data_IF_968388938303
#
_entry.id   IF_968388938303
#
_cell.length_a   1.000
_cell.length_b   1.000
_cell.length_c   1.000
_cell.angle_alpha   90.00
_cell.angle_beta   90.00
_cell.angle_gamma   90.00
#
_symmetry.space_group_name_H-M   'P 1'
#
loop_
_entity.id
_entity.type
_entity.pdbx_description
1 polymer ?
#
# COMPACT_ATOMS: atom_id res chain seq x y z
N UNK A 1 -6.24 0.97 -38.36
CA UNK A 1 -6.27 0.33 -36.98
C UNK A 1 -5.99 1.72 -36.36
N UNK A 2 -6.80 2.14 -35.09
CA UNK A 2 -6.38 3.33 -34.19
C UNK A 2 -5.99 2.62 -32.96
N UNK A 3 -5.20 2.60 -32.20
CA UNK A 3 -4.26 2.37 -30.93
C UNK A 3 -5.71 2.52 -29.93
N UNK A 4 -5.69 1.11 -29.27
CA UNK A 4 -6.81 0.85 -28.61
C UNK A 4 -6.54 1.78 -27.54
N UNK A 5 -7.71 3.04 -27.09
CA UNK A 5 -7.66 4.12 -26.57
C UNK A 5 -7.67 3.49 -24.68
N UNK A 6 -6.44 2.89 -23.99
CA UNK A 6 -6.36 2.95 -22.74
C UNK A 6 -7.35 3.55 -21.68
N UNK A 7 -7.93 3.02 -20.71
CA UNK A 7 -9.27 3.47 -20.17
C UNK A 7 -8.11 3.56 -18.41
N UNK A 8 -7.74 4.12 -18.10
CA UNK A 8 -7.50 4.38 -16.84
C UNK A 8 -8.56 4.53 -15.64
N UNK A 9 -8.24 3.67 -14.60
CA UNK A 9 -9.16 3.92 -13.76
C UNK A 9 -9.06 5.21 -12.39
N UNK A 10 -8.00 5.52 -12.47
CA UNK A 10 -7.95 6.66 -11.78
C UNK A 10 -8.04 7.89 -12.70
N UNK A 11 -8.86 8.86 -12.97
CA UNK A 11 -9.02 10.04 -13.77
C UNK A 11 -9.46 11.42 -13.11
N UNK A 12 -8.66 12.03 -12.93
CA UNK A 12 -8.85 13.61 -12.72
C UNK A 12 -10.04 14.32 -13.86
N UNK A 13 -10.65 15.15 -13.38
CA UNK A 13 -11.37 16.04 -14.18
C UNK A 13 -10.85 16.70 -15.78
N UNK A 14 -9.54 17.02 -15.41
CA UNK A 14 -8.75 17.21 -16.70
C UNK A 14 -8.59 16.18 -17.59
N UNK A 15 -8.21 15.13 -16.93
CA UNK A 15 -7.61 13.91 -17.79
C UNK A 15 -8.85 13.00 -18.30
N UNK A 16 -9.63 13.04 -17.88
CA UNK A 16 -11.20 12.40 -18.05
C UNK A 16 -11.71 13.33 -19.44
N UNK A 17 -11.57 14.64 -19.64
CA UNK A 17 -12.13 15.49 -21.16
C UNK A 17 -10.85 15.23 -21.67
N UNK A 18 -9.58 15.10 -21.82
CA UNK A 18 -8.48 15.26 -22.54
C UNK A 18 -8.80 13.91 -23.98
N UNK A 19 -8.63 14.62 -25.28
CA UNK A 19 -8.89 13.35 -26.13
C UNK A 19 -8.04 12.21 -26.17
N UNK A 20 -6.30 12.34 -25.38
CA UNK A 20 -5.55 10.95 -25.36
C UNK A 20 -5.77 10.28 -24.29
N UNK A 21 -6.56 10.84 -23.16
CA UNK A 21 -6.84 10.39 -22.32
C UNK A 21 -5.51 9.66 -21.23
N UNK A 22 -4.33 11.02 -20.90
CA UNK A 22 -3.65 10.22 -20.40
C UNK A 22 -3.71 10.07 -18.88
N UNK A 23 -2.81 9.11 -18.44
CA UNK A 23 -2.50 9.27 -17.19
C UNK A 23 -2.84 9.82 -16.58
N UNK A 24 -3.13 9.96 -15.18
CA UNK A 24 -2.72 11.01 -13.90
C UNK A 24 -1.54 11.18 -13.22
N UNK A 25 -1.30 12.28 -13.81
CA UNK A 25 0.19 12.71 -13.24
C UNK A 25 0.09 12.59 -11.21
N UNK A 26 1.63 12.26 -10.48
CA UNK A 26 1.31 12.16 -9.35
C UNK A 26 1.78 13.49 -8.47
N UNK A 27 1.67 14.70 -9.25
CA UNK A 27 1.51 15.87 -8.72
C UNK A 27 0.25 16.32 -8.72
N UNK A 28 -0.81 15.33 -8.98
CA UNK A 28 -2.14 15.34 -8.73
C UNK A 28 -2.82 15.13 -7.24
N UNK A 29 -1.75 13.74 -6.94
CA UNK A 29 -2.29 13.00 -5.86
C UNK A 29 -1.60 14.28 -4.43
N UNK A 30 -0.48 15.23 -4.98
CA UNK A 30 0.06 15.60 -3.94
C UNK A 30 -0.89 17.13 -3.37
N UNK A 31 -1.47 17.34 -4.21
CA UNK A 31 -2.72 18.28 -3.56
C UNK A 31 -3.57 17.58 -3.16
N UNK A 32 -4.04 16.48 -3.15
CA UNK A 32 -5.12 15.42 -3.05
C UNK A 32 -4.82 15.37 -1.28
N UNK A 33 -3.44 14.78 -1.37
CA UNK A 33 -2.75 14.73 0.22
C UNK A 33 -2.82 15.91 0.83
N UNK A 34 -2.53 16.80 0.47
CA UNK A 34 -2.63 18.27 1.36
C UNK A 34 -3.66 18.86 1.78
N UNK A 35 -4.85 18.59 0.44
CA UNK A 35 -5.71 19.07 0.67
C UNK A 35 -7.06 18.19 1.79
N UNK A 36 -6.55 16.85 1.57
CA UNK A 36 -6.87 15.87 2.90
C UNK A 36 -6.43 15.45 4.17
N UNK A 37 -5.51 16.02 4.10
CA UNK A 37 -3.93 15.83 4.81
C UNK A 37 -3.63 14.06 4.99
N UNK A 38 -3.89 13.10 4.26
CA UNK A 38 -3.58 11.65 3.81
C UNK A 38 -2.19 12.04 3.27
N UNK A 39 -1.09 11.42 4.37
CA UNK A 39 0.21 10.90 3.86
C UNK A 39 0.05 9.51 2.84
N UNK A 40 0.32 8.84 1.44
CA UNK A 40 -0.53 7.62 0.89
C UNK A 40 0.97 6.70 1.41
N UNK A 41 2.48 6.96 1.89
CA UNK A 41 2.81 5.99 2.67
C UNK A 41 2.78 5.70 3.95
N UNK A 42 1.97 6.50 4.91
CA UNK A 42 1.70 6.23 6.28
C UNK A 42 0.10 5.64 5.95
N UNK A 43 -0.88 5.51 4.66
CA UNK A 43 -1.91 4.91 4.12
C UNK A 43 -1.41 3.52 3.96
N UNK A 44 -0.12 3.68 3.52
CA UNK A 44 -0.10 1.89 2.93
C UNK A 44 0.82 0.98 4.28
N UNK A 45 1.62 1.83 4.94
CA UNK A 45 2.11 1.38 6.39
C UNK A 45 0.55 0.68 7.26
N UNK A 46 -0.14 1.38 7.46
CA UNK A 46 -1.34 1.70 8.03
C UNK A 46 -2.12 -0.06 7.55
N UNK A 47 -2.65 0.13 6.51
CA UNK A 47 -3.00 -1.39 5.36
C UNK A 47 -2.14 -2.62 5.96
N UNK A 48 -0.81 -2.37 5.97
CA UNK A 48 -0.05 -3.39 5.58
C UNK A 48 0.00 -4.24 7.52
N UNK A 49 0.08 -2.94 8.76
CA UNK A 49 -0.20 -3.20 9.72
C UNK A 49 -1.59 -4.09 10.23
N UNK A 50 -2.62 -3.17 9.61
CA UNK A 50 -3.93 -3.82 9.83
C UNK A 50 -4.20 -5.62 9.40
N UNK A 51 -3.92 -5.74 7.64
CA UNK A 51 -3.95 -7.35 7.54
C UNK A 51 -2.67 -8.13 8.41
N UNK A 52 -1.43 -7.60 8.97
CA UNK A 52 -0.64 -8.42 10.14
C UNK A 52 -1.46 -8.57 11.23
N UNK A 53 -2.42 -7.90 11.47
CA UNK A 53 -3.06 -7.72 13.06
C UNK A 53 -3.87 -8.94 12.53
N UNK A 54 -4.75 -9.08 11.10
CA UNK A 54 -5.80 -9.42 11.12
C UNK A 54 -5.42 -10.90 10.95
N UNK A 55 -4.47 -11.32 10.44
CA UNK A 55 -3.97 -12.65 9.86
C UNK A 55 -2.75 -13.69 10.06
N UNK A 56 -1.42 -12.86 10.74
CA UNK A 56 0.06 -13.31 11.16
C UNK A 56 0.49 -13.95 10.14
N UNK A 57 -0.37 -13.64 8.85
CA UNK A 57 0.42 -14.63 7.79
C UNK A 57 1.63 -13.65 7.00
N UNK A 58 3.05 -13.86 6.98
CA UNK A 58 3.65 -13.02 6.05
C UNK A 58 3.41 -13.62 4.55
N UNK A 59 3.39 -15.19 4.14
CA UNK A 59 3.30 -15.35 2.62
C UNK A 59 1.98 -14.45 2.34
N UNK A 60 0.93 -14.26 3.12
CA UNK A 60 -0.51 -13.72 2.73
C UNK A 60 0.34 -12.14 2.34
N UNK A 61 1.23 -11.28 3.34
CA UNK A 61 1.41 -10.10 3.37
C UNK A 61 2.41 -9.81 2.41
N UNK A 62 3.33 -10.73 1.29
CA UNK A 62 4.32 -10.60 0.35
C UNK A 62 3.13 -10.72 -0.42
N UNK A 63 2.20 -11.77 -0.63
CA UNK A 63 1.57 -11.60 -2.07
C UNK A 63 0.46 -10.86 -2.23
N UNK A 64 -0.16 -9.64 -1.08
CA UNK A 64 -1.02 -8.84 -1.01
C UNK A 64 -0.71 -7.38 -1.76
N UNK A 65 0.68 -7.18 -1.16
CA UNK A 65 1.45 -6.08 -1.15
C UNK A 65 2.85 -5.75 -1.92
N UNK A 66 3.02 -6.77 -2.57
CA UNK A 66 4.65 -7.11 -2.81
C UNK A 66 5.66 -6.57 -2.12
N UNK A 67 6.13 -7.24 -0.57
CA UNK A 67 6.75 -6.88 0.14
C UNK A 67 7.70 -8.20 0.01
N UNK A 68 8.90 -8.01 0.43
CA UNK A 68 10.04 -8.85 0.66
C UNK A 68 9.68 -10.00 2.40
N UNK A 69 10.15 -10.84 1.95
CA UNK A 69 9.80 -11.60 3.50
C UNK A 69 10.50 -11.09 4.55
N UNK A 70 11.23 -11.03 4.48
CA UNK A 70 12.08 -9.80 5.86
C UNK A 70 11.14 -8.48 6.00
N UNK A 71 10.70 -7.84 5.21
CA UNK A 71 9.44 -6.89 5.83
C UNK A 71 8.20 -7.50 6.44
N UNK A 72 7.25 -8.79 5.82
CA UNK A 72 6.67 -9.49 6.07
C UNK A 72 7.09 -9.46 7.28
N UNK A 73 7.59 -10.74 7.33
CA UNK A 73 7.93 -11.35 9.42
C UNK A 73 8.23 -9.80 10.30
N UNK A 74 8.69 -8.57 9.74
CA UNK A 74 8.74 -8.08 10.57
C UNK A 74 7.51 -7.17 11.27
N UNK A 75 6.63 -6.71 10.05
CA UNK A 75 5.07 -6.23 10.08
C UNK A 75 4.37 -7.49 11.18
N UNK A 76 4.36 -9.07 11.05
CA UNK A 76 4.04 -9.87 11.87
C UNK A 76 4.75 -9.93 13.14
N UNK A 77 5.84 -9.70 13.38
CA UNK A 77 6.55 -9.85 14.46
C UNK A 77 5.94 -8.55 15.22
N UNK A 78 5.69 -7.57 14.44
CA UNK A 78 5.21 -6.08 15.47
C UNK A 78 3.67 -6.23 16.00
N UNK A 79 3.10 -7.11 15.09
CA UNK A 79 1.33 -6.72 15.57
C UNK A 79 1.28 -7.83 16.78
N UNK A 80 2.13 -9.06 16.98
CA UNK A 80 2.36 -9.89 17.91
C UNK A 80 3.77 -9.87 18.60
N UNK A 81 3.82 -8.96 19.42
CA UNK A 81 5.49 -8.62 20.06
C UNK A 81 5.68 -10.21 20.81
N UNK A 82 4.66 -10.24 21.76
CA UNK A 82 4.56 -11.79 22.98
C UNK A 82 4.87 -13.03 22.28
N UNK A 83 4.63 -13.14 20.71
CA UNK A 83 4.99 -14.33 19.98
C UNK A 83 6.59 -14.24 19.73
N UNK A 84 7.19 -13.30 19.90
CA UNK A 84 8.25 -13.24 19.47
C UNK A 84 9.66 -12.45 20.69
N UNK A 85 9.26 -12.58 21.76
CA UNK A 85 9.76 -12.14 22.92
C UNK A 85 10.30 -13.71 23.28
N UNK A 86 11.53 -14.06 23.28
CA UNK A 86 12.23 -15.16 24.15
C UNK A 86 12.19 -15.09 25.47
N UNK A 87 11.74 -15.70 26.35
CA UNK A 87 11.98 -15.58 27.94
C UNK A 87 13.16 -15.27 28.38
N UNK A 88 13.40 -14.89 29.15
CA UNK A 88 14.94 -14.46 29.91
C UNK A 88 15.58 -15.93 30.32
N UNK A 89 14.27 -16.58 31.02
CA UNK A 89 14.43 -17.70 31.68
C UNK A 89 14.67 -18.74 31.20
N UNK A 90 14.31 -18.82 29.70
CA UNK A 90 14.65 -20.29 29.50
C UNK A 90 16.13 -20.50 28.50
N UNK A 91 16.98 -19.32 29.02
CA UNK A 91 18.19 -19.36 28.38
C UNK A 91 19.40 -19.84 29.10
#
# INVERSE_FOLDING_TARGET
MAPERQSHLIVSPLTALHIERPAVGIANFSSLRDRIGINFTQLRQDRLRDEARETADPVRLMRLFGITSHTAIHYVRTAYPERSTIDPTQA
#
